data_IF_040121255832
#
_entry.id   IF_040121255832
#
_cell.length_a   1.000
_cell.length_b   1.000
_cell.length_c   1.000
_cell.angle_alpha   90.00
_cell.angle_beta   90.00
_cell.angle_gamma   90.00
#
_symmetry.space_group_name_H-M   'P 1'
#
loop_
_entity.id
_entity.type
_entity.pdbx_description
1 polymer ?
#
# COMPACT_ATOMS: atom_id res chain seq x y z
N UNK A 1 0.76 38.09 -27.14
CA UNK A 1 -0.40 38.01 -26.39
C UNK A 1 0.34 36.26 -25.29
N UNK A 2 0.34 36.02 -24.70
CA UNK A 2 0.66 35.18 -23.43
C UNK A 2 -0.59 34.39 -23.23
N UNK A 3 -0.36 32.75 -23.25
CA UNK A 3 -1.39 32.07 -23.15
C UNK A 3 -1.89 31.74 -21.96
N UNK A 4 -2.98 31.41 -21.09
CA UNK A 4 -3.61 30.99 -20.07
C UNK A 4 -2.67 29.92 -19.31
N UNK A 5 -1.76 28.85 -19.85
CA UNK A 5 -1.32 27.79 -18.99
C UNK A 5 0.13 28.22 -18.21
N UNK A 6 0.50 29.67 -18.75
CA UNK A 6 1.89 30.04 -17.53
C UNK A 6 1.34 30.83 -16.42
N UNK A 7 0.10 31.12 -16.88
CA UNK A 7 -0.72 31.86 -15.52
C UNK A 7 -0.77 30.94 -14.71
N UNK A 8 -1.29 29.66 -14.52
CA UNK A 8 -1.71 28.77 -13.54
C UNK A 8 -0.39 28.36 -12.41
N UNK A 9 0.79 27.95 -13.70
CA UNK A 9 1.56 27.25 -13.18
C UNK A 9 2.76 28.58 -11.98
N UNK A 10 2.84 29.68 -12.27
CA UNK A 10 3.43 30.64 -11.39
C UNK A 10 2.12 31.00 -10.16
N UNK A 11 0.63 31.34 -10.60
CA UNK A 11 0.14 30.91 -8.97
C UNK A 11 0.13 30.02 -8.26
N UNK A 12 0.52 28.85 -8.80
CA UNK A 12 0.81 27.83 -7.80
C UNK A 12 2.35 28.03 -7.45
N UNK A 13 3.26 28.29 -7.76
CA UNK A 13 4.74 28.39 -7.13
C UNK A 13 4.62 29.92 -6.41
N UNK A 14 4.03 30.83 -6.92
CA UNK A 14 3.84 31.86 -5.81
C UNK A 14 3.43 31.45 -4.45
N UNK A 15 2.07 30.39 -4.06
CA UNK A 15 1.24 29.87 -3.27
C UNK A 15 2.20 28.95 -2.55
N UNK A 16 3.65 28.64 -2.98
CA UNK A 16 4.57 27.57 -2.46
C UNK A 16 4.94 28.31 -1.28
N UNK A 17 5.35 29.41 -1.47
CA UNK A 17 6.55 29.80 -0.32
C UNK A 17 5.61 30.62 1.02
N UNK A 18 4.66 30.47 0.78
CA UNK A 18 3.91 31.07 2.45
C UNK A 18 2.65 29.53 2.80
N UNK A 19 3.34 28.78 3.66
CA UNK A 19 2.28 27.84 4.17
C UNK A 19 1.22 28.72 5.23
N UNK A 20 0.53 29.23 4.87
CA UNK A 20 -0.49 30.02 5.69
C UNK A 20 -0.62 29.57 7.23
N UNK A 21 -0.69 30.49 7.98
CA UNK A 21 -0.60 30.13 9.56
C UNK A 21 -2.13 29.63 9.74
N UNK A 22 -3.10 29.61 8.66
CA UNK A 22 -4.19 28.76 8.41
C UNK A 22 -4.36 27.06 8.71
N UNK A 23 -2.98 26.81 8.11
CA UNK A 23 -3.06 25.25 7.85
C UNK A 23 -2.59 24.59 9.93
N UNK A 24 -2.22 25.95 10.42
CA UNK A 24 -1.50 25.38 11.64
C UNK A 24 -2.75 26.03 12.82
N UNK A 25 -3.95 26.02 12.21
CA UNK A 25 -5.14 26.74 13.17
C UNK A 25 -5.88 25.37 13.16
N UNK A 26 -6.08 24.89 11.51
CA UNK A 26 -6.86 24.01 11.41
C UNK A 26 -6.86 23.08 11.86
N UNK A 27 -5.42 22.28 12.12
CA UNK A 27 -4.70 21.34 12.57
C UNK A 27 -4.81 21.70 14.08
N UNK A 28 -5.06 22.46 14.79
CA UNK A 28 -5.73 22.67 16.18
C UNK A 28 -6.89 22.60 16.29
N UNK A 29 -7.99 23.19 15.50
CA UNK A 29 -9.41 22.99 15.54
C UNK A 29 -9.88 21.97 15.11
N UNK A 30 -9.45 20.95 14.30
CA UNK A 30 -10.11 19.59 14.27
C UNK A 30 -9.25 18.55 14.77
N UNK A 31 -8.63 18.87 16.24
CA UNK A 31 -7.98 17.90 16.84
C UNK A 31 -8.90 17.56 17.78
N UNK A 32 -10.10 17.59 18.05
CA UNK A 32 -10.92 17.57 18.99
C UNK A 32 -11.82 16.91 18.91
N UNK A 33 -11.96 16.10 17.70
CA UNK A 33 -13.02 15.02 17.31
C UNK A 33 -12.40 13.71 16.82
N UNK A 34 -11.26 13.17 16.03
CA UNK A 34 -10.65 12.27 15.75
C UNK A 34 -9.69 11.90 17.08
N UNK A 35 -10.76 11.13 17.45
CA UNK A 35 -10.08 10.52 19.08
C UNK A 35 -8.87 9.81 18.66
N UNK A 36 -7.60 9.66 19.83
CA UNK A 36 -6.65 9.29 18.87
C UNK A 36 -6.94 8.02 19.28
N UNK A 37 -6.58 7.13 17.68
CA UNK A 37 -6.25 5.87 18.02
C UNK A 37 -5.16 5.24 19.09
N UNK A 38 -5.95 5.34 20.14
CA UNK A 38 -5.23 4.65 21.49
C UNK A 38 -5.89 3.26 20.92
N UNK A 39 -4.75 2.73 20.52
CA UNK A 39 -5.21 0.98 20.76
C UNK A 39 -5.52 0.31 22.07
N UNK A 40 -6.34 0.95 22.16
CA UNK A 40 -7.22 0.22 23.97
C UNK A 40 -8.16 -0.98 23.25
N UNK A 41 -8.68 -0.93 21.84
CA UNK A 41 -8.86 -2.39 21.82
C UNK A 41 -8.62 -3.37 21.58
N UNK A 42 -8.52 -4.59 22.35
CA UNK A 42 -8.10 -5.65 22.49
C UNK A 42 -7.33 -6.70 22.03
N UNK A 43 -6.78 -5.73 20.62
CA UNK A 43 -5.97 -6.73 19.38
C UNK A 43 -4.75 -7.69 19.82
N UNK A 44 -4.17 -6.97 21.12
CA UNK A 44 -3.00 -7.28 20.93
C UNK A 44 -2.48 -7.70 22.21
N UNK A 45 -3.70 -7.61 23.84
CA UNK A 45 -3.22 -7.40 25.05
C UNK A 45 -3.89 -8.80 25.95
N UNK A 46 -5.20 -8.96 25.74
CA UNK A 46 -5.46 -9.87 26.27
C UNK A 46 -4.89 -11.53 25.50
N UNK A 47 -3.33 -11.40 25.86
CA UNK A 47 -2.89 -12.59 26.34
C UNK A 47 -2.97 -13.01 27.64
N UNK A 48 -3.47 -14.23 27.94
CA UNK A 48 -3.42 -15.00 29.68
C UNK A 48 -1.76 -15.03 29.67
N UNK A 49 -1.67 -13.63 30.39
CA UNK A 49 0.21 -13.58 30.88
C UNK A 49 -0.30 -14.68 31.88
N UNK A 50 -0.20 -16.49 31.65
CA UNK A 50 0.82 -17.45 33.19
C UNK A 50 1.47 -15.86 33.76
N UNK A 51 0.87 -15.82 35.31
CA UNK A 51 2.25 -14.58 35.96
C UNK A 51 3.69 -15.31 35.51
N UNK A 52 4.53 -14.95 35.35
CA UNK A 52 5.87 -15.75 34.72
C UNK A 52 5.83 -16.05 36.47
N UNK A 53 5.73 -17.38 36.32
CA UNK A 53 6.90 -17.79 38.14
C UNK A 53 8.27 -17.08 37.91
N UNK A 54 8.43 -17.09 39.18
CA UNK A 54 10.16 -16.49 39.19
C UNK A 54 10.87 -17.78 38.87
N UNK A 55 10.26 -19.29 38.82
CA UNK A 55 10.92 -20.16 37.68
C UNK A 55 11.22 -19.92 36.10
N UNK A 56 10.61 -18.95 35.60
CA UNK A 56 9.57 -19.43 34.58
C UNK A 56 11.05 -19.81 33.34
N UNK A 57 12.32 -19.12 33.59
CA UNK A 57 13.26 -18.71 32.50
C UNK A 57 13.92 -20.91 32.42
N UNK A 58 13.88 -21.22 31.69
CA UNK A 58 14.51 -22.57 30.94
C UNK A 58 13.09 -23.54 31.01
N UNK A 59 12.01 -22.78 31.15
CA UNK A 59 10.69 -24.10 31.15
C UNK A 59 10.47 -23.87 29.89
N UNK A 60 9.54 -24.90 29.52
CA UNK A 60 8.56 -25.13 27.72
C UNK A 60 7.11 -24.04 28.47
N UNK A 61 7.19 -22.59 28.00
CA UNK A 61 5.84 -22.23 28.47
C UNK A 61 5.32 -22.36 26.64
N UNK A 62 4.11 -22.25 27.02
CA UNK A 62 2.74 -22.06 26.00
C UNK A 62 2.94 -20.56 25.14
N UNK A 63 3.26 -20.66 24.20
CA UNK A 63 3.01 -19.43 23.07
C UNK A 63 1.84 -18.08 23.72
N UNK A 64 2.47 -16.70 24.32
CA UNK A 64 0.84 -15.99 24.77
C UNK A 64 -0.18 -16.26 23.92
N UNK A 65 -0.73 -15.97 22.62
CA UNK A 65 -1.36 -16.12 21.64
C UNK A 65 -1.49 -17.57 21.46
N UNK A 66 -1.03 -18.47 22.13
CA UNK A 66 -1.83 -20.40 21.87
C UNK A 66 -3.10 -20.24 21.43
N UNK A 67 -3.83 -19.94 22.73
CA UNK A 67 -5.15 -20.18 22.46
C UNK A 67 -5.78 -19.11 21.59
N UNK A 68 -5.65 -17.83 20.91
CA UNK A 68 -6.18 -17.58 19.97
C UNK A 68 -5.95 -17.67 18.72
N UNK A 69 -4.46 -18.76 18.78
CA UNK A 69 -4.63 -18.98 17.12
C UNK A 69 -5.36 -20.61 17.20
N UNK A 70 -5.40 -21.05 18.03
CA UNK A 70 -6.39 -22.49 17.86
C UNK A 70 -7.85 -22.45 17.83
N UNK A 71 -8.06 -20.88 18.69
CA UNK A 71 -9.76 -20.61 18.58
C UNK A 71 -10.08 -19.62 17.58
N UNK A 72 -9.44 -19.51 16.36
CA UNK A 72 -9.77 -18.31 15.27
C UNK A 72 -9.41 -17.24 15.89
N UNK A 73 -9.38 -16.31 16.97
CA UNK A 73 -9.61 -15.76 17.52
C UNK A 73 -8.33 -14.69 17.59
N UNK A 74 -7.62 -14.63 17.06
CA UNK A 74 -6.08 -14.30 16.52
C UNK A 74 -6.36 -13.32 15.52
N UNK A 75 -6.29 -12.35 15.73
CA UNK A 75 -6.94 -11.02 14.19
C UNK A 75 -5.19 -10.89 13.61
N UNK A 76 -5.51 -11.39 12.06
CA UNK A 76 -4.40 -10.66 11.31
C UNK A 76 -4.97 -9.41 10.51
N UNK A 77 -4.57 -8.77 9.40
CA UNK A 77 -4.63 -7.95 8.58
C UNK A 77 -6.23 -8.40 7.83
N UNK A 78 -5.97 -9.04 7.14
CA UNK A 78 -7.00 -9.29 6.56
C UNK A 78 -8.69 -10.12 6.93
N UNK A 79 -8.64 -10.25 8.82
CA UNK A 79 -9.51 -10.39 9.61
C UNK A 79 -9.72 -8.73 10.21
N UNK A 80 -9.08 -7.80 9.47
CA UNK A 80 -9.90 -6.59 10.15
C UNK A 80 -10.91 -6.09 8.58
N UNK A 81 -12.07 -5.37 9.56
CA UNK A 81 -13.20 -5.23 8.54
C UNK A 81 -12.51 -3.97 7.95
N UNK A 82 -12.82 -3.64 6.51
CA UNK A 82 -12.43 -3.17 5.69
C UNK A 82 -12.80 -1.35 5.80
N UNK A 83 -12.38 -0.44 5.51
CA UNK A 83 -13.04 0.44 6.01
C UNK A 83 -14.06 0.91 4.36
N UNK A 84 -14.79 1.65 4.60
CA UNK A 84 -15.93 2.11 3.75
C UNK A 84 -15.03 2.69 2.64
N UNK A 85 -15.53 2.04 0.97
CA UNK A 85 -14.65 2.68 -0.29
C UNK A 85 -13.34 2.02 -0.68
N UNK A 86 -12.99 1.06 0.58
CA UNK A 86 -11.56 0.57 0.39
C UNK A 86 -11.50 -0.11 -0.82
N UNK A 87 -10.38 0.50 -1.89
CA UNK A 87 -10.31 -0.36 -3.41
C UNK A 87 -9.13 -2.26 -2.73
N UNK A 88 -9.38 -2.88 -3.65
CA UNK A 88 -8.40 -3.89 -3.90
C UNK A 88 -7.22 -3.55 -4.66
N UNK A 89 -6.02 -3.88 -4.28
CA UNK A 89 -5.31 -4.15 -4.83
C UNK A 89 -4.68 -5.32 -5.80
N UNK A 90 -4.01 -4.84 -7.00
CA UNK A 90 -3.27 -6.21 -7.85
C UNK A 90 -2.57 -6.36 -8.38
N UNK A 91 -1.19 -7.02 -8.22
CA UNK A 91 0.10 -6.48 -9.09
C UNK A 91 0.24 -7.75 -10.71
N UNK A 92 0.26 -6.98 -11.29
CA UNK A 92 1.04 -7.33 -12.88
C UNK A 92 1.73 -8.27 -12.49
N UNK A 93 2.30 -9.19 -12.68
CA UNK A 93 3.91 -9.91 -12.69
C UNK A 93 4.70 -10.35 -14.04
N UNK A 94 6.01 -10.76 -13.86
CA UNK A 94 6.58 -11.14 -15.06
C UNK A 94 6.40 -12.43 -14.58
N UNK A 95 6.23 -12.81 -16.15
CA UNK A 95 5.92 -14.62 -16.37
C UNK A 95 7.29 -15.00 -16.83
N UNK A 96 8.05 -14.25 -16.90
CA UNK A 96 9.60 -14.72 -17.48
C UNK A 96 10.83 -14.39 -16.60
N UNK A 97 11.59 -15.06 -16.64
CA UNK A 97 12.67 -15.35 -15.32
C UNK A 97 13.76 -14.40 -15.46
N UNK A 98 13.97 -13.89 -16.61
CA UNK A 98 14.98 -12.86 -17.04
C UNK A 98 14.24 -12.21 -18.50
N UNK A 99 14.35 -10.87 -18.87
CA UNK A 99 13.80 -10.21 -20.12
C UNK A 99 13.53 -8.74 -19.53
N UNK A 100 13.81 -8.17 -21.20
CA UNK A 100 13.41 -6.82 -21.42
C UNK A 100 11.80 -6.32 -21.93
N UNK A 101 11.53 -5.73 -20.98
CA UNK A 101 9.87 -5.24 -21.59
C UNK A 101 10.50 -4.24 -22.38
N UNK A 102 9.64 -4.62 -23.73
CA UNK A 102 9.73 -4.16 -24.57
C UNK A 102 8.23 -3.38 -25.32
N UNK A 103 7.38 -3.56 -24.36
CA UNK A 103 6.07 -3.40 -24.38
C UNK A 103 4.96 -3.48 -23.16
N UNK A 104 4.73 -2.50 -22.40
CA UNK A 104 3.55 -2.77 -21.49
C UNK A 104 2.57 -1.95 -21.79
N UNK A 105 1.05 -2.55 -22.11
CA UNK A 105 0.39 -2.68 -22.77
C UNK A 105 -0.91 -2.38 -21.92
N UNK A 106 -1.74 -1.60 -21.13
CA UNK A 106 -2.69 -1.52 -19.90
C UNK A 106 -4.34 -0.78 -20.60
N UNK A 107 -4.44 -0.52 -21.51
CA UNK A 107 -5.74 -0.04 -22.24
C UNK A 107 -6.27 -1.08 -21.53
N UNK A 108 -6.65 -2.00 -22.37
CA UNK A 108 -7.40 -3.37 -21.80
C UNK A 108 -8.12 -3.46 -20.38
N UNK A 109 -6.93 -2.94 -19.48
CA UNK A 109 -6.78 -3.14 -18.05
C UNK A 109 -7.62 -1.76 -17.48
N UNK A 110 -7.35 -0.63 -17.59
CA UNK A 110 -8.02 0.53 -17.55
C UNK A 110 -9.63 0.44 -18.07
N UNK A 111 -9.94 -0.18 -18.99
CA UNK A 111 -11.44 -0.27 -19.54
C UNK A 111 -11.89 -1.64 -18.74
N UNK A 112 -11.57 -2.33 -17.87
CA UNK A 112 -12.24 -3.37 -17.20
C UNK A 112 -12.97 -2.63 -16.31
N UNK A 113 -14.29 -2.98 -15.85
CA UNK A 113 -15.37 -2.93 -14.69
C UNK A 113 -14.79 -2.81 -13.44
N UNK A 114 -15.06 -2.00 -12.77
CA UNK A 114 -14.54 -1.77 -10.97
C UNK A 114 -13.14 -1.36 -11.21
N UNK A 115 -12.14 -1.38 -12.23
CA UNK A 115 -10.86 -0.39 -12.19
C UNK A 115 -10.94 0.66 -12.08
N UNK A 116 -10.30 1.19 -10.82
CA UNK A 116 -10.17 2.59 -10.83
C UNK A 116 -8.89 3.25 -10.83
N UNK A 117 -8.04 2.93 -10.82
CA UNK A 117 -6.53 3.12 -11.92
C UNK A 117 -5.15 2.09 -11.80
N UNK A 118 -4.67 2.31 -12.61
CA UNK A 118 -3.37 1.48 -12.56
C UNK A 118 -1.53 1.96 -12.83
N UNK A 119 -1.30 1.91 -12.01
CA UNK A 119 0.10 2.48 -11.61
C UNK A 119 0.80 1.79 -11.94
N UNK A 120 1.85 2.44 -12.90
CA UNK A 120 3.65 1.87 -12.91
C UNK A 120 4.86 2.96 -12.35
N UNK A 121 5.77 2.00 -12.68
CA UNK A 121 7.30 2.62 -12.57
C UNK A 121 7.14 4.53 -12.84
N UNK A 122 6.67 4.50 -13.82
CA UNK A 122 6.75 6.12 -14.43
C UNK A 122 5.68 6.98 -13.38
N UNK A 123 4.39 6.26 -12.57
CA UNK A 123 3.82 6.63 -11.75
C UNK A 123 4.12 7.61 -10.17
N UNK A 124 5.37 6.56 -9.99
CA UNK A 124 5.90 6.44 -8.25
C UNK A 124 6.54 7.92 -8.35
N UNK A 125 6.69 9.09 -7.56
CA UNK A 125 7.42 10.49 -7.37
C UNK A 125 8.20 9.81 -6.42
N UNK A 126 9.26 10.58 -6.73
CA UNK A 126 10.73 10.14 -6.22
C UNK A 126 11.59 8.90 -6.11
N UNK A 127 12.04 8.33 -4.96
CA UNK A 127 12.81 7.01 -5.07
C UNK A 127 12.11 5.81 -5.39
N UNK A 128 12.27 5.48 -6.39
CA UNK A 128 11.53 3.79 -6.83
C UNK A 128 12.53 2.35 -6.52
N UNK A 129 13.26 2.49 -5.47
CA UNK A 129 14.29 1.58 -5.12
C UNK A 129 13.91 1.27 -3.68
N UNK A 130 13.38 -0.58 -3.58
CA UNK A 130 12.97 -0.47 -2.29
C UNK A 130 13.69 -1.63 -1.49
N UNK A 131 15.07 -1.57 -1.93
CA UNK A 131 16.10 -2.45 -1.03
C UNK A 131 16.33 -2.31 0.39
N UNK A 132 16.58 -3.17 1.11
CA UNK A 132 16.40 -2.51 2.36
C UNK A 132 17.68 -2.54 2.95
N UNK A 133 18.68 -3.05 2.39
CA UNK A 133 19.74 -3.00 2.52
C UNK A 133 20.70 -2.42 1.71
N UNK A 134 21.04 -2.70 0.27
CA UNK A 134 21.33 -2.82 -0.66
C UNK A 134 20.49 -2.15 -2.04
N UNK A 135 20.67 -1.39 -2.53
CA UNK A 135 20.10 -0.68 -3.56
C UNK A 135 20.34 -2.01 -4.85
N UNK A 136 19.05 -1.98 -5.80
CA UNK A 136 18.49 -2.96 -6.88
C UNK A 136 17.10 -3.45 -6.69
N UNK A 137 16.47 -3.09 -5.57
CA UNK A 137 15.61 -4.03 -6.00
C UNK A 137 14.18 -2.47 -6.20
N UNK A 138 14.16 -2.23 -7.57
CA UNK A 138 12.88 -1.71 -7.94
C UNK A 138 11.50 -2.25 -7.80
N UNK A 139 10.85 -1.38 -6.96
CA UNK A 139 9.19 -1.13 -6.76
C UNK A 139 8.29 -2.21 -7.86
N UNK A 140 8.75 -1.37 -8.97
CA UNK A 140 7.75 -2.09 -10.55
C UNK A 140 9.24 -2.19 -11.38
N UNK A 141 9.36 -3.04 -11.80
CA UNK A 141 10.35 -3.49 -12.97
C UNK A 141 9.88 -2.60 -14.55
N UNK A 142 10.56 -1.90 -15.02
CA UNK A 142 10.29 -0.67 -16.19
C UNK A 142 10.69 -1.09 -17.52
N UNK A 143 12.40 -1.12 -17.55
CA UNK A 143 12.46 -1.47 -18.38
C UNK A 143 13.27 -3.29 -18.84
N UNK A 144 13.93 -4.08 -16.90
CA UNK A 144 14.13 -4.96 -16.88
C UNK A 144 13.61 -5.83 -15.99
N UNK A 145 13.20 -7.28 -16.68
CA UNK A 145 12.83 -8.11 -15.62
C UNK A 145 13.78 -9.25 -14.93
N UNK A 146 14.22 -9.45 -13.65
CA UNK A 146 15.44 -10.24 -13.00
C UNK A 146 14.66 -11.78 -12.47
N UNK A 147 13.53 -11.77 -12.73
CA UNK A 147 13.18 -12.74 -11.78
C UNK A 147 11.39 -12.76 -12.44
N UNK A 148 10.38 -14.30 -12.50
CA UNK A 148 9.66 -14.84 -12.34
C UNK A 148 8.86 -14.11 -11.36
N UNK A 149 7.40 -13.58 -11.59
CA UNK A 149 6.85 -12.91 -10.16
C UNK A 149 7.38 -11.49 -9.92
N UNK A 150 8.50 -10.75 -10.68
CA UNK A 150 8.49 -9.57 -10.21
C UNK A 150 7.69 -8.61 -11.01
N UNK A 151 6.99 -7.45 -9.73
CA UNK A 151 5.69 -6.37 -9.79
C UNK A 151 6.45 -5.72 -11.43
N UNK A 152 5.21 -5.42 -12.21
CA UNK A 152 5.24 -4.51 -13.35
C UNK A 152 4.54 -3.62 -13.50
N UNK A 153 3.13 -3.70 -12.71
CA UNK A 153 2.73 -2.39 -12.53
C UNK A 153 1.21 -3.04 -11.35
N UNK A 154 0.59 -2.06 -10.77
CA UNK A 154 -0.28 -2.26 -10.29
C UNK A 154 -1.84 -1.67 -9.84
N UNK A 155 -3.13 -2.44 -9.93
CA UNK A 155 -4.20 -2.14 -10.36
C UNK A 155 -5.02 -2.17 -9.02
N UNK A 156 -6.01 -0.93 -9.07
CA UNK A 156 -6.82 -0.90 -7.81
C UNK A 156 -7.64 -0.86 -8.34
N UNK A 157 -8.56 -1.97 -7.59
CA UNK A 157 -10.12 -1.80 -8.07
C UNK A 157 -11.27 -1.74 -6.80
N UNK A 158 -12.78 -1.59 -7.16
CA UNK A 158 -13.65 -1.71 -6.54
C UNK A 158 -13.96 -3.18 -5.86
N UNK A 159 -13.42 -4.09 -6.46
CA UNK A 159 -13.38 -5.20 -5.71
C UNK A 159 -12.25 -6.48 -5.75
N UNK A 160 -11.63 -7.24 -5.08
CA UNK A 160 -10.80 -8.07 -4.84
C UNK A 160 -11.08 -8.97 -6.59
N UNK A 161 -12.34 -9.22 -7.38
CA UNK A 161 -12.43 -10.31 -8.32
C UNK A 161 -12.36 -9.47 -9.43
N UNK A 162 -12.52 -8.16 -9.18
CA UNK A 162 -12.11 -7.33 -10.34
C UNK A 162 -10.99 -6.96 -10.82
N UNK A 163 -10.47 -6.74 -9.91
CA UNK A 163 -8.36 -6.83 -9.76
C UNK A 163 -7.73 -7.89 -9.94
N UNK A 164 -8.29 -8.87 -9.59
CA UNK A 164 -7.59 -10.44 -10.13
C UNK A 164 -7.69 -10.59 -11.82
N UNK A 165 -8.92 -9.97 -11.94
CA UNK A 165 -9.01 -10.13 -13.84
C UNK A 165 -8.46 -8.96 -14.59
N UNK A 166 -8.41 -7.80 -13.74
CA UNK A 166 -7.88 -7.31 -14.75
C UNK A 166 -6.39 -7.30 -14.65
N UNK A 167 -5.84 -7.41 -13.99
CA UNK A 167 -4.11 -7.64 -14.27
C UNK A 167 -3.79 -8.73 -15.40
N UNK A 168 -4.85 -9.29 -15.40
CA UNK A 168 -4.42 -10.67 -16.28
C UNK A 168 -4.79 -9.70 -18.10
N UNK A 169 -5.37 -8.97 -18.37
CA UNK A 169 -5.47 -8.25 -19.60
C UNK A 169 -4.31 -7.18 -20.11
N UNK A 170 -3.68 -7.03 -19.18
CA UNK A 170 -2.49 -6.21 -19.85
C UNK A 170 -1.90 -7.68 -20.74
N UNK A 171 -0.85 -6.91 -21.80
CA UNK A 171 -0.52 -7.31 -23.25
C UNK A 171 1.18 -6.45 -22.57
N UNK A 172 2.01 -7.98 -22.21
CA UNK A 172 3.20 -7.78 -21.93
C UNK A 172 3.85 -8.25 -22.81
N UNK A 173 4.79 -7.81 -23.16
CA UNK A 173 6.02 -8.35 -24.53
C UNK A 173 7.52 -7.83 -24.02
#
# INVERSE_FOLDING_TARGET
MRTLTEKRIRKARAASDAVPEALAEADRAEGAEIGRLEGDEPVARDTVSPRPTRDAVRHAQAHESATKHVTGRARYIDDLPAPHDTLHAMEGLSEVAHGRVTRLDLDAVRAMPGVVDVITAQHIPGHRDIGPVFPGDPMFADAEVSYVGQPLFAVAATSYPEARRAVKAAVIE
#
